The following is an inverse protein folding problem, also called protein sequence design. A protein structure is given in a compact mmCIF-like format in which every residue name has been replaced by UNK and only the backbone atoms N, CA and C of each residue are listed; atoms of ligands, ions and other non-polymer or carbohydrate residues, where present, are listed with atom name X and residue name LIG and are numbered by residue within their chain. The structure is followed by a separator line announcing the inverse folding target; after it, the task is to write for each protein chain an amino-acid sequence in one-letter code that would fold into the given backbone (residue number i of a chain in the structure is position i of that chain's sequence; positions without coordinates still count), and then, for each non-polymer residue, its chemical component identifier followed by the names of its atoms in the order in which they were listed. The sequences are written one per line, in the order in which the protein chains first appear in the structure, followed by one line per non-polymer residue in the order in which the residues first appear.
data_IF_685133009930
#
_entry.id   IF_685133009930
#
_cell.length_a   1.000
_cell.length_b   1.000
_cell.length_c   1.000
_cell.angle_alpha   90.00
_cell.angle_beta   90.00
_cell.angle_gamma   90.00
#
_symmetry.space_group_name_H-M   'P 1'
#
loop_
_entity.id
_entity.type
_entity.pdbx_description
1 polymer ?
#
# COMPACT_ATOMS: atom_id res chain seq x y z
N UNK A 1 -27.86 -7.54 11.18
CA UNK A 1 -27.55 -6.65 9.72
C UNK A 1 -26.12 -7.24 9.45
N UNK A 2 -25.74 -6.95 8.51
CA UNK A 2 -24.01 -8.03 8.47
C UNK A 2 -22.85 -7.75 9.07
N UNK A 3 -22.81 -6.64 9.80
CA UNK A 3 -21.75 -6.38 10.96
C UNK A 3 -21.98 -7.56 12.46
N UNK A 4 -23.32 -7.41 12.90
CA UNK A 4 -23.89 -8.07 13.46
C UNK A 4 -24.10 -9.60 13.61
N UNK A 5 -24.13 -9.68 12.43
CA UNK A 5 -24.05 -11.51 12.38
C UNK A 5 -22.09 -11.91 11.98
N UNK A 6 -21.52 -11.06 11.50
CA UNK A 6 -20.17 -11.35 11.95
C UNK A 6 -19.58 -11.31 12.96
N UNK A 7 -20.06 -10.61 13.63
CA UNK A 7 -19.65 -10.34 15.32
C UNK A 7 -19.61 -11.68 15.81
N UNK A 8 -21.30 -12.07 16.03
CA UNK A 8 -21.68 -13.25 16.62
C UNK A 8 -21.13 -14.48 15.84
N UNK A 9 -20.19 -14.55 14.73
CA UNK A 9 -19.39 -15.65 14.27
C UNK A 9 -17.95 -15.33 14.99
N UNK A 10 -17.89 -14.22 15.17
CA UNK A 10 -16.03 -14.06 16.56
C UNK A 10 -14.99 -12.97 15.64
N UNK A 11 -15.99 -12.46 14.42
CA UNK A 11 -14.55 -11.89 13.96
C UNK A 11 -14.50 -10.35 14.23
N UNK A 12 -13.57 -9.98 14.88
CA UNK A 12 -12.94 -8.94 15.40
C UNK A 12 -13.19 -7.33 15.07
N UNK A 13 -13.15 -7.27 13.58
CA UNK A 13 -12.47 -6.38 12.79
C UNK A 13 -12.91 -6.30 12.01
N UNK A 14 -13.51 -5.11 11.01
CA UNK A 14 -14.02 -4.70 9.78
C UNK A 14 -13.61 -3.54 9.53
N UNK A 15 -12.92 -3.46 8.20
CA UNK A 15 -12.47 -2.94 7.13
C UNK A 15 -13.44 -2.17 6.17
N UNK A 16 -13.68 -0.76 6.04
CA UNK A 16 -14.45 -0.30 4.80
C UNK A 16 -13.38 0.43 4.23
N UNK A 17 -13.28 0.43 2.86
CA UNK A 17 -12.67 1.46 2.13
C UNK A 17 -14.01 2.37 1.19
N UNK A 18 -14.30 3.76 1.92
CA UNK A 18 -15.26 4.64 1.31
C UNK A 18 -14.59 4.49 -0.04
N UNK A 19 -14.66 4.19 -1.50
CA UNK A 19 -14.83 4.87 -2.43
C UNK A 19 -15.43 4.73 -3.60
N UNK A 20 -16.21 5.81 -4.05
CA UNK A 20 -17.23 5.85 -4.98
C UNK A 20 -16.75 5.20 -6.34
N UNK A 21 -17.65 5.00 -7.34
CA UNK A 21 -17.21 4.53 -8.35
C UNK A 21 -16.28 5.83 -9.19
N UNK A 22 -15.71 5.66 -9.78
CA UNK A 22 -15.46 6.61 -11.76
C UNK A 22 -16.43 6.95 -11.93
N UNK A 23 -16.62 8.15 -12.61
CA UNK A 23 -17.36 8.57 -13.43
C UNK A 23 -17.68 7.65 -15.18
N UNK A 24 -19.08 7.05 -15.22
CA UNK A 24 -18.56 5.89 -15.84
C UNK A 24 -18.65 4.27 -15.75
N UNK A 25 -18.04 4.28 -14.39
CA UNK A 25 -17.72 2.95 -13.67
C UNK A 25 -18.90 2.43 -12.56
N UNK A 26 -19.09 0.80 -13.12
CA UNK A 26 -19.86 0.05 -12.46
C UNK A 26 -19.69 -0.85 -11.34
N UNK A 27 -19.81 -0.95 -10.48
CA UNK A 27 -19.22 -1.80 -9.19
C UNK A 27 -19.91 -2.68 -9.26
N UNK A 28 -21.35 -3.34 -9.05
CA UNK A 28 -22.12 -4.72 -9.24
C UNK A 28 -23.38 -4.57 -10.41
N UNK A 29 -24.32 -3.27 -10.07
CA UNK A 29 -25.37 -3.56 -11.79
C UNK A 29 -24.69 -2.66 -12.40
N UNK A 30 -24.89 -3.11 -14.19
CA UNK A 30 -24.42 -2.72 -14.84
C UNK A 30 -25.48 -1.65 -15.30
N UNK A 31 -25.20 -0.62 -16.19
CA UNK A 31 -25.74 0.45 -16.52
C UNK A 31 -27.33 0.79 -15.57
N UNK A 32 -26.21 2.17 -14.51
CA UNK A 32 -27.25 2.88 -13.60
C UNK A 32 -28.20 3.68 -14.14
N UNK A 33 -29.20 4.06 -13.63
CA UNK A 33 -30.16 4.98 -14.08
C UNK A 33 -29.72 6.10 -14.19
N UNK A 34 -30.13 7.56 -15.20
CA UNK A 34 -28.97 8.58 -15.26
C UNK A 34 -29.60 9.34 -14.45
N UNK A 35 -30.09 9.35 -13.52
CA UNK A 35 -30.96 10.85 -12.62
C UNK A 35 -30.41 9.68 -11.18
N UNK A 36 -29.81 8.90 -10.61
CA UNK A 36 -29.19 8.18 -10.02
C UNK A 36 -27.76 8.86 -9.64
N UNK A 37 -27.40 9.60 -9.19
CA UNK A 37 -26.48 10.62 -8.60
C UNK A 37 -25.47 10.04 -7.80
N UNK A 38 -24.09 9.45 -8.17
CA UNK A 38 -23.21 8.84 -7.42
C UNK A 38 -22.56 9.92 -6.45
N UNK A 39 -22.55 9.19 -5.40
CA UNK A 39 -22.02 9.99 -4.08
C UNK A 39 -20.32 10.83 -4.21
N UNK A 40 -20.37 12.04 -4.04
CA UNK A 40 -18.66 12.19 -3.69
C UNK A 40 -18.18 11.57 -2.38
N UNK A 41 -16.94 11.30 -2.55
CA UNK A 41 -16.32 11.45 -1.55
C UNK A 41 -16.47 11.18 -0.29
N UNK A 42 -16.64 12.91 -0.21
CA UNK A 42 -16.95 13.16 1.52
C UNK A 42 -18.50 12.47 1.97
N UNK A 43 -19.35 12.67 0.94
CA UNK A 43 -20.73 12.17 1.54
C UNK A 43 -21.01 10.68 1.96
N UNK A 44 -19.99 9.83 1.03
CA UNK A 44 -20.14 8.57 1.19
C UNK A 44 -19.55 8.30 2.43
N UNK A 45 -18.29 8.80 2.91
CA UNK A 45 -17.68 9.02 4.20
C UNK A 45 -18.76 9.33 4.93
N UNK A 46 -19.54 10.19 4.91
CA UNK A 46 -20.45 10.82 5.83
C UNK A 46 -21.66 9.70 6.29
N UNK A 47 -22.36 9.11 4.78
CA UNK A 47 -23.22 7.74 4.97
C UNK A 47 -22.61 7.21 5.53
N UNK A 48 -21.12 6.40 5.87
CA UNK A 48 -21.11 5.28 6.47
C UNK A 48 -20.40 5.58 7.93
N UNK A 49 -20.31 6.80 8.49
CA UNK A 49 -20.17 7.29 9.80
C UNK A 49 -21.77 7.28 10.28
N UNK A 50 -22.37 7.95 9.59
CA UNK A 50 -24.00 7.79 10.24
C UNK A 50 -24.42 6.35 10.30
N UNK A 51 -24.24 5.36 9.54
CA UNK A 51 -24.46 3.37 9.65
C UNK A 51 -23.60 3.27 11.15
N UNK A 52 -22.45 3.62 11.05
CA UNK A 52 -21.16 3.67 12.31
C UNK A 52 -21.99 3.96 13.28
N UNK A 53 -22.59 5.18 13.89
CA UNK A 53 -22.45 5.94 14.57
C UNK A 53 -24.12 4.79 15.13
N UNK A 54 -25.09 4.84 14.12
CA UNK A 54 -26.29 3.60 14.51
C UNK A 54 -25.75 2.55 15.00
N UNK A 55 -24.87 1.69 14.48
CA UNK A 55 -23.82 0.64 14.81
C UNK A 55 -23.71 0.63 16.59
N UNK A 56 -23.03 1.64 16.80
CA UNK A 56 -22.26 1.90 18.54
C UNK A 56 -23.76 1.93 19.21
N UNK A 57 -24.56 2.75 18.80
CA UNK A 57 -25.91 3.04 19.32
C UNK A 57 -26.42 1.79 20.00
N UNK A 58 -26.55 0.87 18.76
CA UNK A 58 -27.01 -0.57 19.18
C UNK A 58 -25.68 -1.63 19.49
N UNK A 59 -24.64 -1.44 19.82
CA UNK A 59 -24.24 -2.04 20.62
C UNK A 59 -23.53 -2.88 19.92
N UNK A 60 -23.48 -2.81 18.52
CA UNK A 60 -22.88 -3.75 17.06
C UNK A 60 -21.33 -3.61 17.46
N UNK A 61 -20.87 -2.34 16.73
CA UNK A 61 -19.74 -2.06 17.12
C UNK A 61 -19.66 -1.15 18.39
N UNK A 62 -18.26 -1.35 18.48
CA UNK A 62 -17.34 -0.91 20.29
C UNK A 62 -17.16 0.77 19.58
N UNK A 63 -16.49 1.08 18.55
CA UNK A 63 -15.72 2.21 18.06
C UNK A 63 -15.33 1.73 16.35
N UNK A 64 -15.40 3.14 15.59
CA UNK A 64 -14.63 3.17 14.32
C UNK A 64 -13.56 4.10 14.33
N UNK A 65 -12.52 4.17 13.61
CA UNK A 65 -11.41 4.68 13.58
C UNK A 65 -10.75 4.77 12.33
N UNK A 66 -10.13 6.24 11.62
CA UNK A 66 -9.40 5.91 10.66
C UNK A 66 -8.53 5.11 10.12
N UNK A 67 -6.96 4.38 8.94
CA UNK A 67 -6.68 3.76 9.49
C UNK A 67 -5.34 5.21 9.75
N UNK A 68 -5.35 5.93 9.57
CA UNK A 68 -4.01 6.44 9.83
C UNK A 68 -4.05 6.59 11.60
N UNK A 69 -4.93 6.78 11.90
CA UNK A 69 -5.79 7.20 13.16
C UNK A 69 -5.29 5.91 14.55
N UNK A 70 -5.59 4.64 13.69
CA UNK A 70 -4.98 3.16 14.44
C UNK A 70 -3.89 3.48 14.57
N UNK A 71 -3.68 3.35 13.03
CA UNK A 71 -1.61 3.19 13.24
C UNK A 71 -0.64 3.84 14.43
N UNK A 72 -1.22 5.48 14.28
CA UNK A 72 -0.64 6.20 15.71
C UNK A 72 -1.05 5.91 16.71
N UNK A 73 -2.54 4.96 17.25
CA UNK A 73 -2.51 5.01 18.58
C UNK A 73 -2.13 3.60 18.83
N UNK A 74 -1.84 2.83 17.75
CA UNK A 74 -1.03 1.51 18.11
C UNK A 74 0.41 1.30 18.04
N UNK A 75 0.83 2.49 17.54
CA UNK A 75 2.06 2.57 16.87
C UNK A 75 2.92 1.81 16.12
N UNK A 76 2.23 1.70 14.94
CA UNK A 76 2.52 0.50 13.99
C UNK A 76 3.20 1.23 13.39
N UNK A 77 4.64 0.63 13.23
CA UNK A 77 5.63 0.74 12.63
C UNK A 77 6.20 0.29 11.36
N UNK A 78 5.70 -0.71 11.04
CA UNK A 78 5.98 -2.25 9.64
C UNK A 78 4.91 -2.04 9.01
N UNK A 79 4.63 -1.94 7.72
CA UNK A 79 3.54 -2.59 6.41
C UNK A 79 2.83 -3.92 7.21
N UNK A 80 3.62 -5.06 7.76
CA UNK A 80 3.20 -6.29 8.16
C UNK A 80 2.11 -6.30 9.20
N UNK A 81 1.45 -5.05 9.74
CA UNK A 81 0.40 -4.88 10.99
C UNK A 81 -0.58 -4.12 10.04
N UNK A 82 -0.67 -3.65 8.68
CA UNK A 82 -1.58 -3.29 8.28
C UNK A 82 -1.85 -4.63 7.25
N UNK A 83 -3.82 -4.89 7.55
CA UNK A 83 -4.05 -5.60 6.83
C UNK A 83 -4.33 -5.80 5.57
N UNK A 84 -4.05 -7.13 4.86
CA UNK A 84 -3.56 -7.34 3.53
C UNK A 84 -4.54 -7.73 2.94
N UNK A 85 -5.54 -7.03 1.78
CA UNK A 85 -6.74 -7.55 0.99
C UNK A 85 -6.44 -7.23 -0.48
N UNK A 86 -7.20 -8.51 -1.03
CA UNK A 86 -7.39 -8.10 -2.51
C UNK A 86 -7.72 -7.11 -2.92
N UNK A 87 -7.50 -6.10 -3.79
CA UNK A 87 -7.81 -4.85 -4.22
C UNK A 87 -8.17 -4.11 -3.51
N UNK A 88 -7.46 -3.89 -2.28
CA UNK A 88 -7.50 -2.41 -1.26
C UNK A 88 -6.68 -1.81 -2.00
N UNK A 89 -6.68 -0.43 -1.38
CA UNK A 89 -5.78 0.67 -1.64
C UNK A 89 -4.38 -0.07 -1.19
N UNK A 90 -4.49 -0.27 0.16
CA UNK A 90 -2.97 -0.23 0.46
C UNK A 90 -2.16 -1.59 0.39
N UNK A 91 -2.83 -2.76 0.16
CA UNK A 91 -1.95 -3.53 -0.93
C UNK A 91 -1.75 -3.11 -2.40
N UNK A 92 -1.94 -2.50 -3.08
CA UNK A 92 -1.68 -2.01 -4.21
C UNK A 92 -0.34 -0.97 -3.61
N UNK A 93 -0.48 0.10 -3.23
CA UNK A 93 0.16 0.94 -2.58
C UNK A 93 1.65 0.00 -2.18
N UNK A 94 1.33 -0.47 -1.60
CA UNK A 94 2.71 -1.53 -0.61
C UNK A 94 3.33 -1.94 -1.38
N UNK A 95 2.93 -2.73 -2.58
CA UNK A 95 3.78 -3.27 -3.81
C UNK A 95 4.18 -2.31 -4.62
N UNK A 96 3.40 -1.52 -4.98
CA UNK A 96 4.06 0.25 -5.86
C UNK A 96 5.53 0.58 -5.19
N UNK A 97 5.67 0.57 -3.98
CA UNK A 97 6.61 0.67 -3.29
C UNK A 97 7.82 -0.37 -2.77
N UNK A 98 7.06 -1.42 -2.69
CA UNK A 98 7.92 -2.57 -2.59
C UNK A 98 9.29 -2.38 -4.33
N UNK A 99 8.32 -2.42 -5.54
CA UNK A 99 8.37 -2.73 -6.72
C UNK A 99 9.29 -1.66 -6.90
N UNK A 100 9.16 -0.01 -6.63
CA UNK A 100 9.72 1.33 -6.42
C UNK A 100 11.29 0.91 -5.33
N UNK A 101 11.42 0.35 -4.79
CA UNK A 101 12.48 0.63 -3.72
C UNK A 101 13.74 -1.06 -4.47
N UNK A 102 13.00 -1.87 -5.06
CA UNK A 102 13.80 -3.03 -5.46
C UNK A 102 14.60 -2.40 -6.65
N UNK A 103 13.77 -1.76 -7.97
CA UNK A 103 14.21 -1.29 -8.99
C UNK A 103 15.66 -0.14 -8.89
N UNK A 104 14.97 0.45 -7.40
CA UNK A 104 16.27 1.43 -6.95
C UNK A 104 17.82 1.54 -6.38
N UNK A 105 17.23 -0.10 -5.81
CA UNK A 105 18.04 -1.15 -5.54
C UNK A 105 19.29 -1.41 -6.33
N UNK A 106 18.56 -1.95 -7.68
CA UNK A 106 19.26 -2.58 -8.44
C UNK A 106 19.76 -1.75 -9.46
N UNK A 107 19.49 -0.39 -9.43
CA UNK A 107 20.01 0.62 -10.40
C UNK A 107 21.53 1.41 -9.27
N UNK A 108 21.44 1.21 -7.62
CA UNK A 108 22.28 1.62 -6.94
C UNK A 108 23.55 0.80 -7.14
N UNK A 109 23.26 -1.05 -7.19
CA UNK A 109 24.31 -2.11 -7.18
C UNK A 109 24.94 -1.73 -8.59
N UNK A 110 23.98 -1.22 -9.33
CA UNK A 110 24.99 -0.89 -10.81
C UNK A 110 25.90 0.04 -11.04
N UNK A 111 25.19 0.67 -10.55
CA UNK A 111 26.38 2.41 -10.17
C UNK A 111 27.52 2.50 -9.52
N UNK A 112 27.06 1.41 -8.63
CA UNK A 112 28.39 1.05 -7.95
C UNK A 112 29.32 0.23 -8.42
N UNK A 113 29.11 -0.96 -9.06
CA UNK A 113 29.57 -1.38 -9.73
C UNK A 113 30.18 -0.89 -11.05
N UNK A 114 29.69 -0.06 -11.88
CA UNK A 114 29.89 0.96 -12.51
C UNK A 114 31.58 1.73 -11.94
N UNK A 115 31.06 2.37 -10.97
CA UNK A 115 32.15 3.32 -10.37
C UNK A 115 33.39 1.87 -10.08
N UNK A 116 33.19 1.02 -9.68
CA UNK A 116 34.36 0.07 -9.73
C UNK A 116 35.23 -0.13 -10.68
N UNK A 117 34.44 -0.17 -11.57
CA UNK A 117 34.98 -0.91 -13.41
C UNK A 117 35.78 0.34 -13.35
N UNK A 118 35.33 1.70 -13.47
CA UNK A 118 36.12 3.08 -13.73
C UNK A 118 37.44 3.60 -12.19
N UNK A 119 37.29 2.93 -11.33
CA UNK A 119 38.48 3.26 -10.47
C UNK A 119 39.78 2.40 -10.50
N UNK A 120 39.81 1.05 -11.53
CA UNK A 120 40.22 -0.23 -11.42
C UNK A 120 41.47 -0.41 -12.79
N UNK A 121 42.84 0.08 -12.22
CA UNK A 121 43.89 -0.78 -13.41
C UNK A 121 44.37 -0.28 -14.21
N UNK A 122 44.97 1.05 -14.43
CA UNK A 122 45.93 1.59 -15.59
C UNK A 122 47.27 1.81 -15.33
N UNK A 123 47.82 0.90 -14.51
CA UNK A 123 49.63 0.72 -14.43
C UNK A 123 50.35 -0.66 -15.33
N UNK A 124 50.51 -0.32 -16.50
CA UNK A 124 51.63 -1.24 -16.71
C UNK A 124 52.30 -1.40 -15.56
N UNK A 125 52.48 -2.64 -15.63
CA UNK A 125 53.88 -3.22 -15.00
C UNK A 125 55.07 -3.08 -16.37
N UNK A 126 55.69 -2.37 -16.02
CA UNK A 126 56.99 -2.53 -17.22
C UNK A 126 57.93 -3.91 -16.18
N UNK A 127 57.57 -4.78 -17.74
CA UNK A 127 58.27 -5.67 -17.53
C UNK A 127 59.72 -5.53 -17.44
N UNK A 128 60.67 -5.56 -16.19
CA UNK A 128 62.25 -5.18 -16.47
C UNK A 128 62.68 -6.60 -17.59
N UNK A 129 63.59 -6.53 -18.63
CA UNK A 129 63.72 -7.26 -19.27
C UNK A 129 65.28 -7.49 -18.62
N UNK A 130 65.24 -8.80 -17.53
CA UNK A 130 66.71 -8.48 -17.56
C UNK A 130 67.19 -9.65 -18.46
N UNK A 131 67.84 -9.27 -19.53
CA UNK A 131 68.43 -10.14 -20.50
C UNK A 131 70.02 -9.18 -20.94
N UNK A 132 70.90 -8.79 -19.86
CA UNK A 132 72.03 -8.11 -20.48
C UNK A 132 72.99 -8.68 -19.24
N UNK A 133 73.22 -10.12 -19.93
CA UNK A 133 74.71 -10.40 -19.71
C UNK A 133 76.21 -9.76 -20.01
N UNK A 134 77.04 -9.72 -18.97
CA UNK A 134 78.58 -9.52 -19.57
C UNK A 134 79.13 -9.01 -18.07
#
# INVERSE_FOLDING_TARGET
GYLDYVKQLGYVYAHIWACPPNDGDDYIFYCHPCEQRIPKQKHLQDWYKKMFDKAILQRVVAHYENIMKYCLNNSVQTVFHIPYFEGDFWTNVIEEKLDQEEENRRKQEIEIALEMEDNGLDDPIELEDSTKVS
#
